data_IF_064156150898
#
_entry.id   IF_064156150898
#
_cell.length_a   1.000
_cell.length_b   1.000
_cell.length_c   1.000
_cell.angle_alpha   90.00
_cell.angle_beta   90.00
_cell.angle_gamma   90.00
#
_symmetry.space_group_name_H-M   'P 1'
#
loop_
_entity.id
_entity.type
_entity.pdbx_description
1 polymer ?
#
# COMPACT_ATOMS: atom_id res chain seq x y z
N UNK A 1 6.82 -10.29 9.49
CA UNK A 1 6.53 -10.76 8.28
C UNK A 1 7.07 -12.20 8.60
N UNK A 2 8.12 -12.86 9.09
CA UNK A 2 8.81 -14.03 9.74
C UNK A 2 7.76 -14.69 10.31
N UNK A 3 6.62 -14.28 11.62
CA UNK A 3 5.63 -15.05 12.44
C UNK A 3 4.92 -15.61 10.89
N UNK A 4 4.43 -14.74 10.06
CA UNK A 4 3.60 -15.25 8.99
C UNK A 4 4.08 -16.76 8.83
N UNK A 5 4.83 -15.90 8.32
CA UNK A 5 5.62 -17.15 7.41
C UNK A 5 5.77 -18.96 8.45
N UNK A 6 6.25 -18.35 9.77
CA UNK A 6 6.24 -19.71 10.55
C UNK A 6 4.61 -20.35 10.90
N UNK A 7 3.86 -19.03 10.64
CA UNK A 7 2.58 -19.99 11.19
C UNK A 7 1.51 -20.70 9.52
N UNK A 8 2.53 -20.62 8.77
CA UNK A 8 2.28 -21.35 7.74
C UNK A 8 1.67 -19.99 6.28
N UNK A 9 1.29 -19.05 6.99
CA UNK A 9 0.70 -17.54 5.84
C UNK A 9 1.45 -17.63 4.47
N UNK A 10 0.64 -18.11 3.66
CA UNK A 10 1.89 -17.44 2.22
C UNK A 10 1.35 -16.35 1.74
N UNK A 11 0.22 -15.85 2.08
CA UNK A 11 -0.51 -14.53 1.42
C UNK A 11 -1.07 -13.92 2.63
N UNK A 12 -0.92 -12.94 2.75
CA UNK A 12 -2.33 -12.16 3.24
C UNK A 12 -3.44 -11.66 2.83
N UNK A 13 -4.35 -11.69 3.55
CA UNK A 13 -6.15 -11.56 2.80
C UNK A 13 -6.08 -10.38 2.23
N UNK A 14 -6.41 -10.25 0.90
CA UNK A 14 -6.89 -9.10 0.18
C UNK A 14 -6.97 -7.67 0.75
N UNK A 15 -8.14 -7.94 1.94
CA UNK A 15 -9.03 -7.10 2.82
C UNK A 15 -7.68 -6.39 3.91
N UNK A 16 -7.05 -6.96 4.07
CA UNK A 16 -6.07 -6.74 5.28
C UNK A 16 -5.06 -5.58 4.68
N UNK A 17 -4.63 -6.66 2.84
CA UNK A 17 -3.56 -5.59 2.49
C UNK A 17 -4.00 -4.50 1.39
N UNK A 18 -5.61 -3.86 1.76
CA UNK A 18 -6.39 -2.49 0.67
C UNK A 18 -6.61 -1.98 1.97
N UNK A 19 -6.46 -2.35 2.96
CA UNK A 19 -6.74 -1.55 4.41
C UNK A 19 -5.56 -0.94 4.94
N UNK A 20 -4.12 -1.99 5.06
CA UNK A 20 -2.85 -1.64 5.31
C UNK A 20 -2.15 -0.41 4.42
N UNK A 21 -3.00 -0.70 2.80
CA UNK A 21 -2.52 0.70 1.74
C UNK A 21 -3.24 1.91 1.91
N UNK A 22 -4.24 2.09 2.56
CA UNK A 22 -5.10 2.97 3.30
C UNK A 22 -4.54 3.37 4.15
N UNK A 23 -3.94 3.20 5.04
CA UNK A 23 -3.19 3.68 6.02
C UNK A 23 -2.10 4.27 5.78
N UNK A 24 -1.08 4.10 5.08
CA UNK A 24 0.18 4.31 4.14
C UNK A 24 0.02 5.36 3.46
N UNK A 25 -1.70 5.51 2.97
CA UNK A 25 -1.53 6.85 2.00
C UNK A 25 -1.99 7.42 2.99
N UNK A 26 -2.90 7.94 3.97
CA UNK A 26 -3.62 8.43 5.22
C UNK A 26 -2.36 9.01 5.61
N UNK A 27 -1.18 8.15 6.23
CA UNK A 27 0.62 8.89 6.43
C UNK A 27 1.27 9.98 5.22
N UNK A 28 1.34 9.33 4.42
CA UNK A 28 1.35 10.10 3.35
C UNK A 28 1.08 11.39 2.83
N UNK A 29 -0.71 11.30 3.03
CA UNK A 29 -1.15 12.77 3.30
C UNK A 29 -0.86 13.94 3.90
N UNK A 30 -1.11 13.45 5.58
CA UNK A 30 -0.37 13.93 6.15
C UNK A 30 1.10 14.14 6.58
N UNK A 31 1.51 14.00 5.72
CA UNK A 31 2.66 14.51 5.63
C UNK A 31 2.52 15.64 4.35
N UNK A 32 2.31 15.15 3.03
CA UNK A 32 2.26 16.54 2.34
C UNK A 32 1.36 17.39 2.82
N UNK A 33 0.21 17.42 3.81
CA UNK A 33 -0.59 18.42 4.26
C UNK A 33 -0.62 18.14 5.67
N UNK A 34 0.13 18.86 6.86
CA UNK A 34 0.42 18.70 8.55
C UNK A 34 -0.71 19.63 8.95
N UNK A 35 -1.86 19.05 9.24
CA UNK A 35 -2.66 19.80 10.10
C UNK A 35 -1.78 19.82 10.91
N UNK A 36 -2.65 21.63 11.41
CA UNK A 36 -1.71 22.14 12.64
C UNK A 36 -2.98 21.86 14.49
N UNK A 37 -3.76 21.24 14.20
CA UNK A 37 -4.49 21.22 15.41
C UNK A 37 -6.49 20.11 15.30
N UNK A 38 -6.33 19.05 14.41
CA UNK A 38 -7.44 18.16 13.97
C UNK A 38 -7.13 17.10 14.73
N UNK A 39 -6.78 16.83 15.28
CA UNK A 39 -6.93 14.95 16.31
C UNK A 39 -7.97 14.03 15.28
N UNK A 40 -9.40 14.61 15.43
CA UNK A 40 -10.07 13.42 15.34
C UNK A 40 -10.94 13.42 13.74
N UNK A 41 -9.77 13.91 12.80
CA UNK A 41 -10.13 14.17 11.28
C UNK A 41 -9.46 13.36 10.76
N UNK A 42 -10.05 11.90 9.85
CA UNK A 42 -8.74 11.35 8.84
C UNK A 42 -8.17 12.11 7.98
N UNK A 43 -7.26 11.77 7.53
CA UNK A 43 -5.97 12.90 6.61
C UNK A 43 -6.90 12.20 4.75
N UNK A 44 -7.05 13.16 4.66
CA UNK A 44 -8.26 13.42 2.98
C UNK A 44 -7.44 14.12 1.89
N UNK A 45 -6.89 13.62 1.24
CA UNK A 45 -6.39 14.63 -0.25
C UNK A 45 -7.77 15.57 -0.47
N UNK A 46 -9.00 15.30 -0.29
CA UNK A 46 -10.33 16.10 -0.51
C UNK A 46 -10.38 17.58 -0.36
N UNK A 47 -9.30 17.44 0.75
CA UNK A 47 -9.57 18.59 1.90
C UNK A 47 -8.13 20.09 1.88
N UNK A 48 -7.30 19.00 0.79
CA UNK A 48 -6.05 19.66 0.23
C UNK A 48 -6.17 21.04 -0.70
N UNK A 49 -6.30 22.31 -0.29
CA UNK A 49 -6.73 23.65 -0.57
C UNK A 49 -4.95 24.42 -0.38
N UNK A 50 -4.12 23.53 0.38
CA UNK A 50 -2.92 24.05 0.28
C UNK A 50 -1.91 23.27 -1.03
N UNK A 51 -0.65 24.27 -1.07
CA UNK A 51 0.25 23.56 -1.64
C UNK A 51 1.14 22.51 -1.34
N UNK A 52 1.25 21.25 -1.51
CA UNK A 52 1.53 20.21 -0.62
C UNK A 52 3.28 20.71 -0.25
N UNK A 53 3.78 20.09 0.97
CA UNK A 53 5.17 21.00 1.90
C UNK A 53 6.10 20.02 1.02
N UNK A 54 6.44 19.54 -0.20
CA UNK A 54 7.33 19.02 -0.60
C UNK A 54 8.24 18.04 -0.05
N UNK A 55 7.74 17.53 1.38
CA UNK A 55 8.16 16.62 2.06
C UNK A 55 8.64 15.52 2.18
N UNK A 56 9.46 15.26 1.60
CA UNK A 56 9.43 13.20 1.45
C UNK A 56 10.15 12.55 3.13
N UNK A 57 9.93 11.37 3.30
CA UNK A 57 10.02 10.80 4.58
C UNK A 57 11.87 10.00 4.20
N UNK A 58 11.98 9.51 3.30
CA UNK A 58 13.14 9.00 2.66
C UNK A 58 13.56 7.19 3.21
N UNK A 59 12.31 6.89 4.07
CA UNK A 59 12.52 5.78 4.86
C UNK A 59 11.99 5.09 5.08
N UNK A 60 10.65 5.00 4.20
CA UNK A 60 9.46 4.47 4.65
C UNK A 60 9.54 2.81 4.58
N UNK A 61 10.17 2.15 5.42
CA UNK A 61 9.98 0.46 5.74
C UNK A 61 9.36 0.02 7.01
N UNK A 62 9.55 -1.51 7.01
CA UNK A 62 8.87 -2.58 7.86
C UNK A 62 9.63 -2.40 9.55
N UNK A 63 10.16 -1.47 9.59
CA UNK A 63 10.91 -1.60 10.94
C UNK A 63 10.35 0.05 11.07
N UNK A 64 10.35 0.97 10.23
CA UNK A 64 9.50 2.42 10.44
C UNK A 64 8.14 2.53 10.96
N UNK A 65 7.78 0.84 10.79
CA UNK A 65 6.05 1.28 10.79
C UNK A 65 5.87 0.54 12.21
N UNK A 66 5.10 1.16 12.56
CA UNK A 66 4.19 0.24 13.77
C UNK A 66 2.80 -0.03 14.08
N UNK A 67 2.04 -1.10 14.49
CA UNK A 67 0.97 -1.10 15.06
C UNK A 67 0.51 -0.83 16.71
N UNK A 68 -0.70 -0.10 16.38
CA UNK A 68 -1.43 0.52 17.42
C UNK A 68 -2.56 -0.45 17.40
N UNK A 69 -3.52 0.05 18.60
CA UNK A 69 -5.03 -0.79 18.71
C UNK A 69 -5.54 -0.83 17.93
N UNK A 70 -6.92 -1.90 17.82
CA UNK A 70 -7.94 -1.58 16.77
C UNK A 70 -8.19 -0.24 17.05
N UNK A 71 -9.60 0.08 16.54
CA UNK A 71 -10.41 1.32 16.79
C UNK A 71 -11.50 0.90 16.25
N UNK A 72 -12.81 1.76 16.83
CA UNK A 72 -14.24 1.46 16.49
C UNK A 72 -14.33 2.29 14.98
N UNK A 73 -13.89 2.18 14.06
CA UNK A 73 -13.39 3.28 12.67
C UNK A 73 -13.84 2.17 11.80
N UNK A 74 -14.58 3.07 10.17
CA UNK A 74 -14.60 1.68 9.26
C UNK A 74 -13.23 1.41 9.09
N UNK A 75 -12.20 2.03 9.03
CA UNK A 75 -10.61 1.72 8.15
C UNK A 75 -10.25 1.05 9.07
N UNK A 76 -10.36 1.12 10.30
CA UNK A 76 -9.66 -0.02 11.44
C UNK A 76 -10.27 -0.75 12.20
N UNK A 77 -11.55 -1.13 11.61
CA UNK A 77 -12.63 -2.39 12.23
C UNK A 77 -11.77 -3.98 11.95
N UNK A 78 -11.26 -3.67 10.96
CA UNK A 78 -10.25 -5.28 10.69
C UNK A 78 -8.55 -5.10 10.93
N UNK A 79 -7.98 -3.74 10.48
CA UNK A 79 -6.85 -4.05 10.78
C UNK A 79 -6.58 -3.12 11.79
N UNK A 80 -4.91 -3.20 12.52
CA UNK A 80 -5.11 -2.21 13.83
C UNK A 80 -4.43 -0.98 12.76
N UNK A 81 -4.18 0.43 13.87
CA UNK A 81 -3.89 1.67 12.97
C UNK A 81 -2.48 1.15 13.27
N UNK A 82 -2.08 1.52 11.49
CA UNK A 82 -1.13 1.23 11.34
C UNK A 82 0.01 2.92 11.39
N UNK A 83 0.94 2.83 12.25
CA UNK A 83 1.82 4.55 12.71
C UNK A 83 2.93 4.71 11.56
N UNK A 84 3.31 5.51 10.46
CA UNK A 84 4.46 5.60 10.08
C UNK A 84 5.56 6.87 11.84
N UNK A 85 7.10 5.84 11.84
CA UNK A 85 7.89 6.48 12.44
C UNK A 85 8.94 6.90 11.80
N UNK A 86 9.60 7.56 12.89
CA UNK A 86 11.44 8.12 12.48
C UNK A 86 11.08 8.71 11.11
N UNK A 87 10.95 10.35 11.31
CA UNK A 87 11.27 11.22 10.26
C UNK A 87 12.91 11.92 10.38
N UNK A 88 13.68 10.83 11.25
CA UNK A 88 15.35 11.51 11.31
C UNK A 88 15.89 12.08 9.35
N UNK A 89 15.58 10.98 8.55
CA UNK A 89 16.08 11.24 7.22
C UNK A 89 14.89 12.25 6.36
N UNK A 90 13.70 12.94 7.10
CA UNK A 90 13.12 13.79 6.22
C UNK A 90 13.54 14.86 5.58
N UNK A 91 13.27 14.78 4.26
CA UNK A 91 13.61 16.43 3.62
C UNK A 91 12.90 17.03 2.66
N UNK A 92 12.59 18.25 2.97
CA UNK A 92 11.84 18.75 1.57
C UNK A 92 12.45 18.88 0.18
N UNK A 93 11.81 18.74 -0.35
CA UNK A 93 12.59 18.80 -1.95
C UNK A 93 11.46 19.80 -2.85
N UNK A 94 12.23 21.05 -2.75
CA UNK A 94 11.52 22.02 -3.58
C UNK A 94 12.38 22.35 -4.61
N UNK A 95 12.56 21.41 -5.40
CA UNK A 95 12.77 21.61 -7.01
C UNK A 95 11.99 21.32 -8.32
N UNK A 96 11.85 22.22 -9.38
CA UNK A 96 11.38 22.08 -10.43
C UNK A 96 11.84 21.15 -10.86
N UNK A 97 13.17 20.15 -10.91
CA UNK A 97 13.78 19.53 -11.63
C UNK A 97 14.17 17.82 -10.38
N UNK A 98 13.12 17.22 -10.34
CA UNK A 98 13.34 16.27 -9.72
C UNK A 98 11.95 16.03 -9.33
N UNK A 99 11.95 14.25 -9.26
CA UNK A 99 10.66 14.03 -8.03
C UNK A 99 10.16 15.02 -6.78
N UNK A 100 9.14 14.97 -6.84
CA UNK A 100 8.11 15.54 -5.33
C UNK A 100 8.48 14.87 -4.16
N UNK A 101 8.57 15.28 -2.88
CA UNK A 101 9.02 14.69 -1.84
C UNK A 101 7.13 14.03 -2.02
N UNK A 102 6.43 14.46 -2.14
CA UNK A 102 5.14 13.27 -2.47
C UNK A 102 5.46 11.85 -3.65
N UNK A 103 5.89 12.60 -4.50
CA UNK A 103 6.02 10.95 -5.49
C UNK A 103 7.35 10.20 -4.67
N UNK A 104 7.97 10.41 -3.95
CA UNK A 104 9.10 9.92 -3.65
C UNK A 104 8.42 8.98 -2.21
N UNK A 105 7.70 10.20 -1.40
CA UNK A 105 6.96 9.32 -0.66
C UNK A 105 6.00 7.95 -1.33
N UNK A 106 5.04 8.21 -2.35
CA UNK A 106 4.34 7.40 -3.53
C UNK A 106 5.11 6.01 -3.19
N UNK A 107 6.40 6.37 -4.00
CA UNK A 107 7.40 5.24 -4.50
C UNK A 107 7.62 4.17 -2.80
N UNK A 108 7.96 4.97 -2.12
CA UNK A 108 8.37 4.15 -0.98
C UNK A 108 7.03 3.08 -0.27
N UNK A 109 6.47 3.69 0.13
CA UNK A 109 5.08 2.85 0.12
C UNK A 109 4.62 1.85 -1.03
N UNK A 110 5.02 2.24 -2.51
CA UNK A 110 4.46 0.97 -3.18
C UNK A 110 5.77 0.11 -2.97
N UNK A 111 7.11 0.48 -2.86
CA UNK A 111 7.96 -0.78 -2.25
C UNK A 111 7.76 -1.63 -1.02
N UNK A 112 7.10 -0.64 -0.08
CA UNK A 112 6.69 -1.47 1.11
C UNK A 112 5.31 -2.15 0.78
N UNK A 113 4.84 -1.80 -0.38
CA UNK A 113 3.22 -3.09 -0.26
C UNK A 113 3.77 -4.39 -1.10
N UNK A 114 4.71 -3.46 -2.51
CA UNK A 114 5.36 -4.94 -2.87
C UNK A 114 5.80 -5.98 -2.06
N UNK A 115 6.68 -5.35 -1.08
CA UNK A 115 7.36 -6.37 -0.20
C UNK A 115 7.09 -7.01 0.84
N UNK A 116 5.50 -6.31 1.25
CA UNK A 116 4.46 -7.34 2.04
C UNK A 116 3.48 -8.34 0.97
N UNK A 117 3.58 -8.55 -0.16
CA UNK A 117 2.75 -9.06 -1.26
C UNK A 117 3.62 -10.23 -1.05
N UNK A 118 5.26 -10.32 -1.41
CA UNK A 118 6.12 -11.41 -0.92
C UNK A 118 6.28 -11.90 0.48
N UNK A 119 5.90 -11.14 1.21
CA UNK A 119 6.39 -11.60 2.83
C UNK A 119 7.78 -11.04 3.21
N UNK A 120 8.06 -9.92 2.70
CA UNK A 120 9.96 -9.91 2.53
C UNK A 120 10.29 -8.36 3.34
N UNK A 121 10.19 -8.03 4.10
CA UNK A 121 10.06 -6.62 4.69
C UNK A 121 11.54 -6.66 5.39
N UNK A 122 12.09 -7.23 5.43
CA UNK A 122 13.38 -6.76 5.72
C UNK A 122 14.21 -7.01 4.49
N UNK A 123 14.19 -6.24 3.40
CA UNK A 123 14.32 -6.16 2.11
C UNK A 123 13.91 -5.74 1.55
N UNK A 124 14.30 -4.11 0.77
CA UNK A 124 13.96 -3.51 0.02
C UNK A 124 13.15 -4.19 -1.24
N UNK A 125 12.02 -4.07 -2.00
CA UNK A 125 11.77 -4.95 -2.64
C UNK A 125 12.46 -4.72 -4.13
N UNK A 126 12.73 -5.43 -5.15
CA UNK A 126 13.32 -5.15 -5.91
C UNK A 126 12.54 -5.91 -7.78
N UNK A 127 12.29 -5.36 -8.41
CA UNK A 127 11.56 -6.06 -9.84
C UNK A 127 12.30 -5.48 -10.83
N UNK A 128 12.06 -6.23 -12.26
CA UNK A 128 12.54 -5.61 -13.33
C UNK A 128 11.13 -5.24 -14.41
N UNK A 129 11.64 -3.97 -14.80
CA UNK A 129 10.90 -3.27 -15.45
C UNK A 129 9.81 -4.00 -16.39
N UNK A 130 8.39 -3.39 -16.49
CA UNK A 130 7.42 -4.44 -17.32
C UNK A 130 6.52 -3.51 -17.92
N UNK A 131 6.18 -3.09 -18.87
CA UNK A 131 4.80 -2.53 -19.44
C UNK A 131 3.68 -3.01 -18.57
N UNK A 132 2.62 -1.48 -17.92
CA UNK A 132 1.73 -1.76 -17.24
C UNK A 132 0.78 -1.15 -17.50
N UNK A 133 -0.73 -1.75 -17.77
CA UNK A 133 -1.80 -1.35 -18.23
C UNK A 133 -2.60 -1.27 -17.21
N UNK A 134 -2.97 0.07 -17.01
CA UNK A 134 -3.15 0.77 -15.22
C UNK A 134 -5.12 1.06 -16.14
N UNK A 135 -5.78 0.38 -16.95
CA UNK A 135 -7.11 0.83 -17.36
C UNK A 135 -8.33 0.13 -16.37
N UNK A 136 -7.92 -1.16 -16.16
CA UNK A 136 -8.72 -1.58 -15.40
C UNK A 136 -8.84 -1.23 -13.86
N UNK A 137 -8.12 -0.23 -13.32
CA UNK A 137 -7.93 0.48 -11.99
C UNK A 137 -8.38 2.21 -12.34
N UNK A 138 -9.07 2.40 -13.65
CA UNK A 138 -9.52 3.75 -13.92
C UNK A 138 -8.21 4.82 -14.56
N UNK A 139 -7.23 4.59 -14.71
CA UNK A 139 -6.02 5.41 -15.34
C UNK A 139 -5.95 4.76 -16.92
N UNK A 140 -6.20 5.41 -17.74
CA UNK A 140 -5.96 5.28 -19.58
C UNK A 140 -4.32 4.83 -19.97
N UNK A 141 -3.42 5.16 -19.06
CA UNK A 141 -2.14 5.33 -19.23
C UNK A 141 -1.70 4.16 -18.90
N UNK A 142 -1.11 3.32 -19.85
CA UNK A 142 0.39 2.53 -20.08
C UNK A 142 1.74 3.02 -19.46
N UNK A 143 2.29 2.29 -18.47
CA UNK A 143 3.34 3.02 -17.60
C UNK A 143 4.52 1.65 -17.34
N UNK A 144 5.81 2.33 -17.27
CA UNK A 144 6.75 1.53 -17.07
C UNK A 144 6.79 1.13 -15.72
N UNK A 145 7.21 -0.09 -15.52
CA UNK A 145 7.09 -0.14 -14.27
C UNK A 145 8.03 -1.41 -13.77
N UNK A 146 8.91 -1.39 -12.40
CA UNK A 146 9.76 -2.40 -11.71
C UNK A 146 9.01 -3.51 -11.47
N UNK A 147 7.96 -3.53 -11.52
CA UNK A 147 7.16 -4.85 -11.10
C UNK A 147 6.70 -5.99 -11.42
N UNK A 148 7.67 -6.68 -12.09
CA UNK A 148 7.90 -8.11 -12.59
C UNK A 148 7.34 -8.95 -11.61
N UNK A 149 8.16 -8.91 -10.45
CA UNK A 149 8.18 -9.40 -9.23
C UNK A 149 6.51 -9.32 -8.49
N UNK A 150 5.80 -8.88 -9.11
CA UNK A 150 4.68 -9.00 -8.16
C UNK A 150 3.02 -9.24 -9.53
N UNK A 151 3.40 -8.67 -10.37
CA UNK A 151 2.72 -8.70 -12.27
C UNK A 151 2.81 -10.00 -12.79
N UNK A 152 4.08 -10.73 -12.38
CA UNK A 152 4.83 -11.58 -13.71
C UNK A 152 5.28 -10.37 -15.01
N UNK A 153 5.76 -11.52 -16.07
CA UNK A 153 5.98 -10.68 -17.27
C UNK A 153 5.12 -11.63 -18.52
N UNK A 154 3.69 -10.92 -18.63
CA UNK A 154 3.23 -11.89 -19.93
C UNK A 154 3.85 -12.02 -21.19
N UNK A 155 4.71 -10.86 -21.61
CA UNK A 155 5.30 -11.34 -23.04
C UNK A 155 6.16 -11.95 -23.05
N UNK A 156 6.87 -12.41 -21.69
CA UNK A 156 7.58 -13.62 -22.14
C UNK A 156 7.05 -14.63 -21.27
N UNK A 157 5.47 -14.70 -21.06
CA UNK A 157 4.94 -16.07 -21.33
C UNK A 157 5.27 -16.73 -19.39
N UNK A 158 5.94 -15.68 -18.64
CA UNK A 158 5.65 -15.69 -16.89
C UNK A 158 4.67 -15.67 -16.50
N UNK A 159 4.40 -17.03 -15.75
CA UNK A 159 2.90 -16.65 -14.97
C UNK A 159 2.86 -15.88 -14.21
N UNK A 160 1.60 -15.34 -13.56
CA UNK A 160 0.84 -14.58 -12.54
C UNK A 160 1.94 -15.22 -11.23
N UNK A 161 2.19 -14.27 -10.52
CA UNK A 161 3.35 -14.77 -9.56
C UNK A 161 2.43 -14.95 -8.19
N UNK A 162 1.01 -14.26 -8.20
CA UNK A 162 0.68 -13.94 -6.78
C UNK A 162 -0.64 -13.87 -7.60
N UNK A 163 -1.63 -15.39 -7.97
CA UNK A 163 -2.94 -15.48 -8.31
C UNK A 163 -4.19 -15.33 -7.33
N UNK A 164 -3.58 -15.30 -6.18
CA UNK A 164 -4.89 -15.65 -4.82
C UNK A 164 -4.46 -13.84 -4.39
N UNK A 165 -4.15 -12.85 -4.87
CA UNK A 165 -3.67 -11.25 -4.67
C UNK A 165 -4.47 -10.70 -5.74
N UNK A 166 -5.25 -9.62 -5.86
CA UNK A 166 -6.27 -8.73 -6.51
C UNK A 166 -5.24 -8.19 -7.17
N UNK A 167 -5.47 -8.68 -8.62
CA UNK A 167 -4.74 -7.87 -9.62
C UNK A 167 -4.65 -6.33 -9.64
N UNK A 168 -5.93 -5.79 -8.99
CA UNK A 168 -5.82 -4.21 -9.02
C UNK A 168 -5.42 -3.46 -7.68
N UNK A 169 -5.32 -4.48 -6.71
CA UNK A 169 -4.06 -4.32 -5.60
C UNK A 169 -3.06 -3.90 -6.37
N UNK A 170 -2.13 -5.03 -7.42
CA UNK A 170 -1.01 -5.48 -7.60
C UNK A 170 -0.74 -4.06 -8.63
N UNK A 171 -1.63 -3.70 -9.59
CA UNK A 171 -1.27 -2.81 -10.49
C UNK A 171 -1.72 -1.10 -9.35
N UNK A 172 -2.42 -1.33 -8.69
CA UNK A 172 -2.14 -0.24 -7.64
C UNK A 172 -0.65 0.36 -7.29
N UNK A 173 -0.18 -0.98 -6.62
CA UNK A 173 1.14 -0.67 -6.19
C UNK A 173 2.27 -0.69 -7.32
N UNK A 174 2.17 -0.97 -8.69
CA UNK A 174 2.71 -0.59 -9.67
C UNK A 174 3.28 0.62 -10.44
N UNK A 175 1.56 1.53 -10.32
CA UNK A 175 1.55 2.54 -10.44
C UNK A 175 2.19 3.43 -9.56
N UNK A 176 2.65 3.21 -8.40
CA UNK A 176 3.27 4.14 -7.26
C UNK A 176 4.68 3.83 -7.38
N UNK A 177 5.19 2.41 -8.05
CA UNK A 177 6.83 2.39 -8.02
C UNK A 177 7.08 2.89 -9.38
N UNK A 178 6.42 3.44 -10.07
CA UNK A 178 6.44 4.12 -11.63
C UNK A 178 7.96 4.27 -11.69
N UNK A 179 8.53 3.83 -13.05
CA UNK A 179 9.86 4.40 -13.44
C UNK A 179 10.15 6.13 -13.38
N UNK A 180 9.35 6.33 -14.14
CA UNK A 180 9.22 7.84 -14.70
C UNK A 180 8.04 8.52 -13.05
N UNK A 181 8.93 9.31 -12.25
CA UNK A 181 8.21 9.40 -11.08
C UNK A 181 6.66 10.63 -11.61
N UNK A 182 6.94 11.07 -12.27
CA UNK A 182 5.96 12.05 -12.99
C UNK A 182 4.41 10.93 -13.49
N UNK A 183 4.42 9.60 -13.96
CA UNK A 183 3.95 8.23 -13.76
C UNK A 183 2.81 8.17 -12.67
N UNK A 184 3.56 8.56 -11.72
CA UNK A 184 3.41 8.00 -10.29
C UNK A 184 1.59 8.74 -10.29
N UNK A 185 0.54 8.44 -9.41
CA UNK A 185 -0.75 8.84 -9.16
C UNK A 185 -0.35 9.83 -8.75
N UNK A 186 -1.24 10.86 -8.34
CA UNK A 186 -1.38 11.58 -7.28
C UNK A 186 -2.08 10.85 -5.93
N UNK A 187 -1.60 11.51 -4.66
CA UNK A 187 -2.35 11.11 -3.33
C UNK A 187 -4.08 11.08 -3.53
N UNK A 188 -4.59 12.03 -4.38
CA UNK A 188 -6.06 12.18 -4.18
C UNK A 188 -6.54 10.99 -5.15
N UNK A 189 -5.45 10.56 -6.61
CA UNK A 189 -6.43 9.11 -7.19
C UNK A 189 -6.11 8.21 -6.62
N UNK A 190 -4.84 8.30 -5.64
CA UNK A 190 -4.33 6.93 -4.38
C UNK A 190 -5.75 6.43 -3.55
N UNK A 191 -5.75 7.76 -2.85
CA UNK A 191 -7.01 7.84 -1.97
C UNK A 191 -8.48 7.37 -2.83
N UNK A 192 -8.86 7.90 -3.91
CA UNK A 192 -10.19 7.17 -4.42
C UNK A 192 -9.77 6.29 -5.08
N UNK A 193 -8.82 5.49 -5.24
CA UNK A 193 -8.85 3.89 -5.75
C UNK A 193 -9.38 3.21 -4.77
N UNK A 194 -8.69 3.44 -3.39
CA UNK A 194 -8.44 2.56 -2.48
C UNK A 194 -9.68 2.69 -1.74
N UNK A 195 -10.05 4.25 -1.83
CA UNK A 195 -11.65 3.57 -0.84
C UNK A 195 -12.58 3.43 -1.42
N UNK A 196 -12.13 3.37 -3.37
CA UNK A 196 -13.20 2.41 -3.93
C UNK A 196 -13.34 0.99 -3.49
N UNK A 197 -12.35 0.08 -3.35
CA UNK A 197 -12.15 -0.97 -3.26
C UNK A 197 -12.48 -1.27 -1.70
N UNK A 198 -11.67 -0.58 -0.70
CA UNK A 198 -12.35 -0.63 0.66
C UNK A 198 -14.09 -0.80 0.96
N UNK A 199 -14.79 0.36 0.12
CA UNK A 199 -16.13 0.17 0.98
C UNK A 199 -17.13 -0.76 -0.33
N UNK A 200 -16.62 -0.68 -1.61
CA UNK A 200 -17.93 -0.93 -2.40
C UNK A 200 -17.60 -2.86 -2.88
N UNK A 201 -16.32 -3.21 -2.92
CA UNK A 201 -15.52 -4.69 -2.46
C UNK A 201 -15.97 -5.40 -1.57
N UNK A 202 -16.77 -6.41 -1.23
CA UNK A 202 -17.44 -7.31 -0.53
C UNK A 202 -16.41 -8.33 -0.46
N UNK A 203 -16.11 -9.02 0.71
CA UNK A 203 -15.46 -10.62 0.88
C UNK A 203 -15.84 -11.60 -0.27
N UNK A 204 -16.99 -11.92 -0.50
CA UNK A 204 -17.41 -12.85 -1.21
C UNK A 204 -16.68 -12.62 -2.79
N UNK A 205 -16.36 -11.51 -3.30
CA UNK A 205 -15.27 -11.21 -4.36
C UNK A 205 -13.81 -11.93 -4.26
N UNK A 206 -13.53 -11.53 -3.21
CA UNK A 206 -12.26 -11.95 -3.14
C UNK A 206 -12.36 -13.84 -2.69
N UNK A 207 -13.14 -14.16 -2.08
CA UNK A 207 -13.34 -15.62 -1.73
C UNK A 207 -13.22 -16.39 -2.97
N UNK A 208 -13.31 -15.94 -4.40
CA UNK A 208 -13.40 -16.40 -5.89
C UNK A 208 -12.07 -16.65 -6.30
N UNK A 209 -11.28 -15.96 -5.85
CA UNK A 209 -9.75 -16.19 -5.61
C UNK A 209 -9.11 -17.73 -5.36
N UNK A 210 -7.88 -18.34 -5.77
CA UNK A 210 -7.45 -19.46 -4.78
C UNK A 210 -7.04 -19.20 -3.69
N UNK A 211 -7.74 -20.33 -2.80
CA UNK A 211 -7.46 -20.05 -1.11
C UNK A 211 -8.74 -19.13 -0.50
N UNK A 212 -8.75 -18.00 -1.54
CA UNK A 212 -9.94 -16.65 -0.66
C UNK A 212 -10.78 -17.10 0.14
N UNK A 213 -11.83 -18.10 -0.02
CA UNK A 213 -12.57 -18.59 1.25
C UNK A 213 -12.52 -18.78 2.48
N UNK A 214 -10.98 -19.98 2.17
CA UNK A 214 -10.22 -19.95 3.92
C UNK A 214 -9.80 -18.79 4.78
N UNK A 215 -9.87 -17.22 4.23
CA UNK A 215 -8.86 -16.41 4.71
C UNK A 215 -9.48 -15.27 4.62
N UNK A 216 -10.55 -14.81 3.91
CA UNK A 216 -11.05 -13.29 3.88
C UNK A 216 -12.14 -12.88 4.57
N UNK A 217 -12.43 -13.82 5.91
CA UNK A 217 -13.84 -13.48 7.29
C UNK A 217 -12.85 -12.66 7.79
N UNK A 218 -13.88 -12.00 8.63
CA UNK A 218 -13.63 -11.00 9.59
C UNK A 218 -12.56 -11.68 10.78
N UNK A 219 -13.43 -13.10 10.68
CA UNK A 219 -12.70 -13.48 12.24
C UNK A 219 -10.95 -14.15 12.05
N UNK A 220 -10.66 -14.23 10.45
CA UNK A 220 -9.61 -15.33 10.29
C UNK A 220 -8.79 -13.97 10.07
N UNK A 221 -8.96 -12.91 9.31
CA UNK A 221 -8.16 -11.63 9.33
C UNK A 221 -7.67 -11.31 11.05
N UNK A 222 -8.87 -11.04 11.77
CA UNK A 222 -8.27 -10.61 12.96
C UNK A 222 -7.46 -11.65 13.45
N UNK A 223 -7.67 -13.03 13.11
CA UNK A 223 -6.98 -14.21 14.34
C UNK A 223 -5.16 -14.32 13.65
N UNK A 224 -5.37 -13.78 12.08
CA UNK A 224 -4.08 -13.44 11.79
C UNK A 224 -3.07 -12.30 12.31
N UNK A 225 -3.74 -11.26 12.35
CA UNK A 225 -3.14 -10.12 13.38
C UNK A 225 -2.75 -10.55 14.40
N UNK A 226 -3.77 -10.78 15.34
CA UNK A 226 -3.71 -11.35 16.44
C UNK A 226 -2.14 -11.71 16.33
N UNK A 227 -2.43 -13.19 15.86
CA UNK A 227 -0.93 -14.20 16.56
C UNK A 227 0.42 -13.40 15.29
N UNK A 228 0.06 -12.39 14.72
CA UNK A 228 1.32 -12.09 13.63
C UNK A 228 2.06 -10.41 14.10
N UNK A 229 0.91 -9.85 14.90
CA UNK A 229 1.32 -8.61 15.53
C UNK A 229 0.95 -8.31 17.43
N UNK A 230 0.12 -8.70 18.16
CA UNK A 230 -0.06 -8.44 19.27
C UNK A 230 0.88 -9.75 19.67
N UNK A 231 0.43 -11.05 19.27
CA UNK A 231 1.02 -12.30 20.60
C UNK A 231 2.60 -12.36 19.56
N UNK A 232 2.64 -11.67 19.10
CA UNK A 232 4.91 -11.99 18.56
C UNK A 232 5.68 -11.48 19.93
N UNK A 233 5.94 -12.55 20.70
CA UNK A 233 6.59 -12.51 22.13
C UNK A 233 7.56 -13.59 21.76
#
# INVERSE_FOLDING_TARGET
MVRAKELGIRTLPNRMMWLLFLCLIRACIAIAWPHKNSPDENETAALAFAWPTGLAHNDIHGDNLMFGSFMDAPEHVLTPVLKLLDFGLAKAYRTEWGPTGEQANIEDIGIMMASIIQLRTHSKYTGEEVDVDLSSIGCYASILSPASGILGDYEYGDPDPYPSIDRDLRLTIAACIASEPRHRPSLADLEKWILYKVHYVVPEHYATAPGGVAWESNIIIRHIIQRCVFDAS
#
